data_IF_015370314160
#
_entry.id   IF_015370314160
#
_cell.length_a   1.000
_cell.length_b   1.000
_cell.length_c   1.000
_cell.angle_alpha   90.00
_cell.angle_beta   90.00
_cell.angle_gamma   90.00
#
_symmetry.space_group_name_H-M   'P 1'
#
loop_
_entity.id
_entity.type
_entity.pdbx_description
1 polymer ?
#
# COMPACT_ATOMS: atom_id res chain seq x y z
N UNK A 1 -12.83 13.43 6.33
CA UNK A 1 -11.28 14.02 5.80
C UNK A 1 -10.83 13.91 4.56
N UNK A 2 -11.51 15.63 4.14
CA UNK A 2 -11.01 15.87 2.38
C UNK A 2 -9.27 16.04 2.46
N UNK A 3 -9.24 14.76 1.86
CA UNK A 3 -8.04 14.37 1.00
C UNK A 3 -7.07 15.65 0.23
N UNK A 4 -8.19 15.82 -0.53
CA UNK A 4 -8.38 17.59 -1.50
C UNK A 4 -7.55 18.67 -0.30
N UNK A 5 -8.08 18.78 0.54
CA UNK A 5 -7.36 20.08 1.52
C UNK A 5 -6.04 19.74 1.64
N UNK A 6 -5.78 18.60 2.21
CA UNK A 6 -4.62 18.17 2.55
C UNK A 6 -3.49 18.31 1.25
N UNK A 7 -3.89 17.95 0.46
CA UNK A 7 -2.89 17.86 -0.97
C UNK A 7 -2.64 19.35 -1.57
N UNK A 8 -3.12 20.19 -0.71
CA UNK A 8 -3.52 21.45 -1.19
C UNK A 8 -2.56 22.64 0.31
N UNK A 9 -1.97 22.04 0.93
CA UNK A 9 -1.26 22.76 2.19
C UNK A 9 -0.18 22.61 2.13
N UNK A 10 0.61 23.41 1.67
CA UNK A 10 1.92 23.62 1.52
C UNK A 10 3.07 22.81 2.25
N UNK A 11 2.78 23.00 3.74
CA UNK A 11 3.36 22.20 4.69
C UNK A 11 3.15 20.81 4.71
N UNK A 12 1.89 20.36 3.78
CA UNK A 12 1.83 18.87 3.04
C UNK A 12 2.77 18.34 1.59
N UNK A 13 3.32 19.04 1.58
CA UNK A 13 3.84 18.70 0.59
C UNK A 13 5.65 18.07 0.41
N UNK A 14 5.75 16.51 0.28
CA UNK A 14 6.77 15.58 0.80
C UNK A 14 7.43 15.26 -0.52
N UNK A 15 8.99 15.71 -0.80
CA UNK A 15 9.33 14.99 -1.25
C UNK A 15 9.53 13.83 -1.54
N UNK A 16 10.26 13.28 -2.52
CA UNK A 16 10.58 11.57 -2.75
C UNK A 16 11.84 11.57 -1.55
N UNK A 17 12.50 12.29 -1.40
CA UNK A 17 13.94 12.30 -0.43
C UNK A 17 13.46 12.30 1.29
N UNK A 18 12.48 12.89 1.15
CA UNK A 18 11.84 12.48 2.78
C UNK A 18 10.89 11.57 2.69
N UNK A 19 10.30 10.69 2.10
CA UNK A 19 9.71 9.38 2.31
C UNK A 19 10.23 8.40 3.33
N UNK A 20 9.73 8.15 4.17
CA UNK A 20 10.23 7.26 5.11
C UNK A 20 10.01 5.86 4.64
N UNK A 21 11.36 5.43 4.32
CA UNK A 21 11.11 4.07 3.67
C UNK A 21 11.94 3.23 4.52
N UNK A 22 10.96 1.68 4.96
CA UNK A 22 11.00 0.96 5.95
C UNK A 22 11.55 -0.63 5.01
N UNK A 23 12.57 -1.41 5.11
CA UNK A 23 12.23 -2.74 4.62
C UNK A 23 11.46 -3.96 5.61
N UNK A 24 10.33 -4.11 5.03
CA UNK A 24 9.99 -5.54 5.21
C UNK A 24 10.43 -6.11 6.57
N UNK A 25 9.63 -6.73 7.63
CA UNK A 25 10.32 -8.01 8.22
C UNK A 25 10.69 -9.39 7.75
N UNK A 26 9.90 -9.37 6.55
CA UNK A 26 10.34 -10.96 5.93
C UNK A 26 11.74 -10.39 4.84
N UNK A 27 12.54 -9.01 4.75
CA UNK A 27 13.47 -8.94 3.84
C UNK A 27 12.60 -8.83 2.01
N UNK A 28 11.25 -9.12 1.64
CA UNK A 28 11.14 -9.61 0.10
C UNK A 28 10.39 -7.83 0.01
N UNK A 29 10.39 -6.70 0.78
CA UNK A 29 9.95 -5.57 0.09
C UNK A 29 10.37 -4.51 0.76
N UNK A 30 10.00 -3.43 0.32
CA UNK A 30 10.25 -2.38 1.45
C UNK A 30 8.73 -1.56 1.23
N UNK A 31 8.83 -0.60 2.25
CA UNK A 31 7.60 0.30 2.28
C UNK A 31 8.02 1.98 2.15
N UNK A 32 7.45 2.88 1.05
CA UNK A 32 7.89 4.00 1.64
C UNK A 32 6.98 5.07 1.61
N UNK A 33 6.60 5.62 2.94
CA UNK A 33 5.97 6.09 3.51
C UNK A 33 5.68 7.51 2.89
N UNK A 34 3.88 8.02 2.09
CA UNK A 34 4.43 8.82 1.92
C UNK A 34 3.71 10.20 3.00
N UNK A 35 2.14 9.75 3.70
CA UNK A 35 1.87 10.50 4.57
C UNK A 35 0.99 9.91 5.41
N UNK A 36 0.72 10.07 6.89
CA UNK A 36 0.20 9.43 7.85
C UNK A 36 -0.59 10.53 7.95
N UNK A 37 -1.66 10.34 8.69
CA UNK A 37 -2.73 11.85 9.50
C UNK A 37 -3.55 10.42 10.65
N UNK A 38 -3.19 11.02 11.88
CA UNK A 38 -2.29 11.78 12.46
C UNK A 38 -1.21 11.67 12.06
N UNK A 39 0.32 13.06 12.06
CA UNK A 39 1.32 12.41 11.38
C UNK A 39 2.15 12.45 12.65
N UNK A 40 1.94 12.18 14.01
CA UNK A 40 2.18 11.62 14.76
C UNK A 40 1.70 10.48 15.82
N UNK A 41 2.21 9.39 16.07
CA UNK A 41 1.64 8.50 16.85
C UNK A 41 1.53 7.05 16.10
N UNK A 42 0.51 6.46 16.93
CA UNK A 42 0.48 5.35 16.20
C UNK A 42 -1.30 4.96 15.79
N UNK A 43 -1.77 5.87 16.23
CA UNK A 43 -3.46 5.72 15.97
C UNK A 43 -3.41 6.85 14.75
N UNK A 44 -3.06 6.74 13.44
CA UNK A 44 -3.48 6.88 12.37
C UNK A 44 -4.63 6.51 11.83
N UNK A 45 -5.46 7.63 11.11
CA UNK A 45 -6.73 7.10 10.41
C UNK A 45 -6.52 6.64 8.60
N UNK A 46 -5.26 7.56 8.37
CA UNK A 46 -5.01 7.76 7.07
C UNK A 46 -3.35 7.34 6.77
N UNK A 47 -3.09 6.11 5.76
CA UNK A 47 -1.63 6.26 5.93
C UNK A 47 -1.78 5.91 4.16
N UNK A 48 -1.12 6.58 3.11
CA UNK A 48 -0.61 6.49 2.06
C UNK A 48 0.76 6.20 1.92
N UNK A 49 1.81 5.03 1.12
CA UNK A 49 2.33 4.46 0.91
C UNK A 49 2.76 3.28 -0.50
N UNK A 50 4.02 3.84 -0.77
CA UNK A 50 4.17 3.30 -1.81
C UNK A 50 4.83 1.72 -1.75
N UNK A 51 4.19 0.92 -2.11
CA UNK A 51 5.14 -1.11 -1.71
C UNK A 51 6.40 -0.79 -2.68
N UNK A 52 7.22 -1.50 -2.64
CA UNK A 52 8.46 -2.21 -3.32
C UNK A 52 8.60 -3.24 -3.31
N UNK A 53 8.07 -4.61 -4.32
CA UNK A 53 7.57 -5.35 -3.97
C UNK A 53 8.43 -6.10 -4.80
N UNK A 54 9.74 -6.99 -4.33
CA UNK A 54 11.12 -7.32 -4.92
C UNK A 54 11.02 -8.76 -5.31
N UNK A 55 10.10 -9.38 -4.03
CA UNK A 55 10.04 -10.96 -4.62
C UNK A 55 8.66 -11.21 -3.77
N UNK A 56 7.93 -12.37 -4.09
CA UNK A 56 6.49 -13.24 -4.04
C UNK A 56 6.64 -13.23 -2.04
N UNK A 57 5.87 -12.43 -1.61
CA UNK A 57 5.44 -12.24 -0.16
C UNK A 57 4.64 -12.61 0.12
N UNK A 58 3.87 -12.89 1.60
CA UNK A 58 2.92 -12.55 2.38
C UNK A 58 2.51 -10.80 2.78
N UNK A 59 1.45 -10.82 2.79
CA UNK A 59 0.96 -9.16 2.97
C UNK A 59 0.99 -9.24 4.88
N UNK A 60 1.24 -8.24 5.17
CA UNK A 60 0.88 -8.29 6.83
C UNK A 60 -0.61 -8.00 6.79
N UNK A 61 -1.41 -8.33 7.95
CA UNK A 61 -3.00 -8.48 8.12
C UNK A 61 -2.59 -6.85 8.83
N UNK A 62 -3.80 -6.02 8.73
CA UNK A 62 -3.69 -4.85 9.33
C UNK A 62 -5.48 -4.85 9.74
N UNK A 63 -5.86 -5.36 11.04
CA UNK A 63 -7.54 -5.13 11.18
C UNK A 63 -8.36 -4.05 11.11
N UNK A 64 -9.15 -4.17 10.99
CA UNK A 64 -10.45 -2.87 10.67
C UNK A 64 -9.60 -1.31 9.81
N UNK A 65 -8.91 -2.14 9.17
CA UNK A 65 -8.79 -0.94 7.59
C UNK A 65 -9.24 -1.12 6.30
N UNK A 66 -9.55 -0.45 5.29
CA UNK A 66 -9.40 -0.82 3.87
C UNK A 66 -8.15 -0.46 3.33
N UNK A 67 -8.08 -1.25 2.26
CA UNK A 67 -7.15 -1.00 1.64
C UNK A 67 -6.97 -1.06 0.07
N UNK A 68 -6.31 -0.71 -0.45
CA UNK A 68 -5.94 -0.72 -1.72
C UNK A 68 -4.54 -0.94 -2.95
N UNK A 69 -4.69 -1.56 -3.56
CA UNK A 69 -3.53 -1.33 -4.19
C UNK A 69 -3.59 -1.15 -5.72
N UNK A 70 -2.39 -0.26 -6.20
CA UNK A 70 -2.62 0.47 -7.10
C UNK A 70 -1.50 0.24 -8.36
N UNK A 71 -1.30 -0.87 -9.13
CA UNK A 71 0.40 -0.75 -9.51
C UNK A 71 0.68 0.56 -10.48
N UNK A 72 1.89 0.70 -10.08
CA UNK A 72 2.76 2.03 -10.19
C UNK A 72 3.91 2.02 -11.19
N UNK A 73 4.82 0.90 -11.48
CA UNK A 73 5.48 0.60 -12.03
C UNK A 73 5.83 -1.56 -11.51
N UNK A 74 6.51 -1.59 -13.24
CA UNK A 74 6.50 -3.01 -12.96
C UNK A 74 5.21 -3.79 -13.69
N UNK A 75 5.74 -5.32 -14.27
CA UNK A 75 4.91 -6.01 -14.93
C UNK A 75 3.22 -6.73 -14.02
N UNK A 76 3.55 -6.34 -13.10
CA UNK A 76 1.82 -6.50 -12.47
C UNK A 76 2.30 -7.72 -11.26
N UNK A 77 1.26 -8.21 -10.49
CA UNK A 77 0.95 -8.59 -8.89
C UNK A 77 -0.31 -9.35 -8.95
N UNK A 78 -0.13 -10.65 -8.64
CA UNK A 78 -1.04 -11.54 -8.35
C UNK A 78 -1.35 -11.55 -6.77
N UNK A 79 -2.67 -11.42 -5.98
CA UNK A 79 -2.95 -11.58 -5.63
C UNK A 79 -3.75 -12.49 -4.84
N UNK A 80 -3.32 -13.70 -3.95
CA UNK A 80 -3.83 -14.79 -3.89
C UNK A 80 -4.46 -14.91 -2.09
N UNK A 81 -5.83 -14.27 -2.33
CA UNK A 81 -6.38 -14.41 -0.88
C UNK A 81 -6.77 -16.38 -0.07
N UNK A 82 -6.44 -15.75 1.16
CA UNK A 82 -6.49 -17.19 1.77
C UNK A 82 -7.88 -17.75 1.47
N UNK A 83 -9.22 -17.23 1.23
CA UNK A 83 -9.97 -17.72 0.74
C UNK A 83 -10.37 -18.42 -0.40
N UNK A 84 -9.41 -18.18 -1.12
CA UNK A 84 -9.17 -18.93 -2.67
C UNK A 84 -9.14 -17.79 -3.69
N UNK A 85 -9.53 -16.53 -3.68
CA UNK A 85 -9.84 -15.73 -4.70
C UNK A 85 -8.39 -15.09 -5.09
N UNK A 86 -8.46 -14.79 -6.53
CA UNK A 86 -7.50 -14.41 -6.77
C UNK A 86 -7.57 -12.97 -7.62
N UNK A 87 -6.61 -11.93 -7.25
CA UNK A 87 -6.91 -10.80 -8.12
C UNK A 87 -5.73 -10.41 -8.88
N UNK A 88 -5.67 -10.02 -9.90
CA UNK A 88 -4.47 -9.14 -10.46
C UNK A 88 -4.49 -8.01 -10.88
N UNK A 89 -3.26 -7.54 -10.35
CA UNK A 89 -3.31 -6.07 -10.30
C UNK A 89 -2.09 -5.98 -11.59
N UNK A 90 -2.90 -5.08 -13.01
CA UNK A 90 -1.69 -5.67 -14.01
C UNK A 90 -1.91 -4.22 -14.89
N UNK A 91 -0.73 -3.77 -15.30
CA UNK A 91 -0.72 -2.56 -16.29
C UNK A 91 -1.67 -2.44 -17.20
N UNK A 92 -2.12 -1.09 -17.45
CA UNK A 92 -1.56 0.18 -16.87
C UNK A 92 -1.93 0.49 -15.62
N UNK A 93 -1.99 0.45 -14.78
CA UNK A 93 -2.75 0.78 -13.22
C UNK A 93 -3.62 0.09 -12.80
N UNK A 94 -3.23 -1.09 -12.68
CA UNK A 94 -4.51 -2.70 -12.73
C UNK A 94 -4.55 -2.05 -11.07
N UNK A 95 -5.67 -2.53 -10.29
CA UNK A 95 -5.98 -1.73 -8.72
C UNK A 95 -6.97 -2.74 -8.35
N UNK A 96 -6.96 -3.17 -6.81
CA UNK A 96 -7.52 -3.99 -5.90
C UNK A 96 -8.03 -3.43 -4.79
N UNK A 97 -9.39 -3.49 -4.25
CA UNK A 97 -9.81 -3.26 -2.83
C UNK A 97 -9.77 -4.20 -2.09
N UNK A 98 -9.43 -4.54 -0.97
CA UNK A 98 -9.52 -5.14 0.16
C UNK A 98 -9.61 -5.08 1.43
N UNK A 99 -10.08 -5.72 2.30
CA UNK A 99 -10.08 -5.48 3.96
C UNK A 99 -8.74 -6.26 4.16
N UNK A 100 -8.28 -5.35 5.11
CA UNK A 100 -7.37 -5.24 6.15
C UNK A 100 -6.85 -6.34 6.86
N UNK A 101 -8.08 -7.27 7.46
CA UNK A 101 -7.56 -7.83 8.09
C UNK A 101 -7.67 -9.76 7.08
N UNK A 102 -7.82 -9.72 5.97
CA UNK A 102 -7.91 -10.55 5.06
C UNK A 102 -6.29 -10.69 4.95
N UNK A 103 -6.04 -12.39 4.92
CA UNK A 103 -4.70 -13.19 4.49
C UNK A 103 -4.37 -13.26 2.86
N UNK A 104 -3.44 -12.67 3.22
CA UNK A 104 -3.13 -12.96 1.23
C UNK A 104 -1.47 -13.29 0.84
N UNK A 105 -1.43 -13.49 -0.46
CA UNK A 105 0.16 -13.61 -0.74
C UNK A 105 0.20 -12.66 -2.03
N UNK A 106 1.43 -12.19 -2.22
CA UNK A 106 1.74 -11.30 -3.69
C UNK A 106 2.10 -12.26 -4.19
N UNK A 107 2.09 -12.68 -5.55
CA UNK A 107 3.37 -13.53 -6.70
C UNK A 107 3.11 -12.25 -7.60
N UNK A 108 4.86 -11.80 -7.93
CA UNK A 108 4.86 -10.54 -9.02
C UNK A 108 4.81 -11.91 -10.60
N UNK A 109 3.99 -11.09 -11.38
CA UNK A 109 3.97 -11.91 -12.51
C UNK A 109 5.51 -11.85 -12.90
N UNK A 110 5.97 -10.56 -13.30
CA UNK A 110 7.63 -10.77 -13.85
C UNK A 110 8.63 -9.30 -12.87
N UNK A 111 9.50 -9.94 -11.95
CA UNK A 111 9.91 -8.76 -11.33
C UNK A 111 9.40 -7.78 -10.58
N UNK A 112 10.09 -7.21 -10.48
CA UNK A 112 10.37 -6.16 -8.95
C UNK A 112 8.75 -5.42 -9.20
N UNK A 113 7.44 -5.08 -8.49
CA UNK A 113 6.75 -3.90 -8.70
C UNK A 113 6.75 -2.71 -7.91
N UNK A 114 6.16 -1.55 -8.29
CA UNK A 114 5.95 -0.38 -7.09
C UNK A 114 4.25 -0.21 -7.21
N UNK A 115 3.99 -0.23 -5.91
CA UNK A 115 2.40 -0.12 -6.19
C UNK A 115 2.10 0.66 -4.82
N UNK A 116 1.07 1.48 -5.14
CA UNK A 116 0.28 3.07 -4.55
C UNK A 116 -0.33 1.97 -3.47
N UNK A 117 -0.74 2.23 -1.95
CA UNK A 117 -1.55 1.73 -0.91
C UNK A 117 -1.80 2.10 -0.01
N UNK A 118 -3.02 3.16 0.15
CA UNK A 118 -3.60 3.61 0.54
C UNK A 118 -4.41 2.76 1.57
N UNK A 119 -4.31 3.24 2.92
CA UNK A 119 -4.59 2.26 3.79
C UNK A 119 -5.61 3.16 4.87
N UNK A 120 -6.88 3.17 5.14
CA UNK A 120 -7.41 3.77 6.33
C UNK A 120 -8.80 2.95 6.84
N UNK A 121 -9.21 3.93 7.37
CA UNK A 121 -10.38 2.77 8.79
C UNK A 121 -11.47 3.09 7.94
N UNK A 122 -12.25 2.37 7.77
CA UNK A 122 -13.49 2.27 7.63
C UNK A 122 -14.39 2.94 7.99
N UNK A 123 -14.20 3.57 8.96
CA UNK A 123 -15.31 4.26 9.47
C UNK A 123 -15.03 6.35 9.64
N UNK A 124 -14.32 6.11 8.91
CA UNK A 124 -14.25 7.76 8.21
C UNK A 124 -15.00 8.16 7.48
#
# INVERSE_FOLDING_TARGET
MNIDSLLHTPSQVISSLDYRRERWRNGLGWTREILRLPAQGDDWALRLSVAEIEQDAAFSAFPGVERELVLLQGNGVRLRFADGRVAEVLPPHGRVRFAGEEALHGELVDGTTHDFNPVSYTHL
#
